data_IF_099282453539
#
_entry.id   IF_099282453539
#
_cell.length_a   1.000
_cell.length_b   1.000
_cell.length_c   1.000
_cell.angle_alpha   90.00
_cell.angle_beta   90.00
_cell.angle_gamma   90.00
#
_symmetry.space_group_name_H-M   'P 1'
#
loop_
_entity.id
_entity.type
_entity.pdbx_description
1 polymer ?
#
# COMPACT_ATOMS: atom_id res chain seq x y z
N UNK A 1 -36.93 4.61 -0.78
CA UNK A 1 -36.03 3.00 0.04
C UNK A 1 -34.92 2.35 -0.86
N UNK A 2 -33.74 3.22 -2.17
CA UNK A 2 -33.15 3.04 -3.30
C UNK A 2 -31.76 3.30 -2.38
N UNK A 3 -31.65 4.30 -1.44
CA UNK A 3 -30.69 5.42 -1.06
C UNK A 3 -29.62 4.27 0.07
N UNK A 4 -30.33 3.26 0.44
CA UNK A 4 -30.21 2.48 1.74
C UNK A 4 -28.95 1.47 1.23
N UNK A 5 -29.51 0.85 -0.09
CA UNK A 5 -28.96 -0.19 -0.48
C UNK A 5 -27.35 -0.22 -1.06
N UNK A 6 -28.23 1.25 -1.98
CA UNK A 6 -26.34 1.62 -2.73
C UNK A 6 -25.56 1.86 -1.61
N UNK A 7 -25.62 2.45 -0.48
CA UNK A 7 -24.41 2.55 0.58
C UNK A 7 -23.74 1.59 1.39
N UNK A 8 -24.88 0.40 1.72
CA UNK A 8 -24.46 -0.88 2.11
C UNK A 8 -23.75 -1.67 1.41
N UNK A 9 -24.29 -1.52 -0.27
CA UNK A 9 -22.99 -2.42 -1.12
C UNK A 9 -21.98 -1.64 -1.47
N UNK A 10 -21.42 -0.50 -1.40
CA UNK A 10 -20.24 0.59 -1.41
C UNK A 10 -19.60 -0.45 0.37
N UNK A 11 -19.99 0.18 0.95
CA UNK A 11 -19.58 -0.51 2.39
C UNK A 11 -18.86 -1.77 2.09
N UNK A 12 -19.57 -3.26 1.46
CA UNK A 12 -19.91 -4.21 1.67
C UNK A 12 -18.06 -4.24 0.73
N UNK A 13 -18.31 -3.76 -0.39
CA UNK A 13 -16.88 -3.56 -1.35
C UNK A 13 -16.00 -3.24 -0.40
N UNK A 14 -15.66 -2.17 -0.42
CA UNK A 14 -14.91 -1.59 0.19
C UNK A 14 -14.12 -2.82 1.66
N UNK A 15 -15.07 -3.12 2.62
CA UNK A 15 -14.83 -3.81 3.24
C UNK A 15 -14.31 -5.51 2.59
N UNK A 16 -14.62 -5.67 1.62
CA UNK A 16 -13.91 -6.92 0.71
C UNK A 16 -12.56 -6.75 0.46
N UNK A 17 -12.76 -5.46 -0.39
CA UNK A 17 -11.29 -5.20 -0.84
C UNK A 17 -10.14 -4.73 0.11
N UNK A 18 -10.81 -5.19 1.59
CA UNK A 18 -9.60 -4.87 2.70
C UNK A 18 -9.26 -6.00 3.06
N UNK A 19 -9.61 -7.06 3.39
CA UNK A 19 -10.54 -8.79 3.63
C UNK A 19 -9.06 -9.13 2.84
N UNK A 20 -9.23 -8.87 1.56
CA UNK A 20 -8.36 -9.72 0.49
C UNK A 20 -6.92 -8.79 0.52
N UNK A 21 -6.87 -7.68 0.37
CA UNK A 21 -5.60 -7.37 0.69
C UNK A 21 -4.93 -8.04 1.92
N UNK A 22 -5.89 -8.04 3.32
CA UNK A 22 -5.18 -8.41 4.35
C UNK A 22 -4.64 -10.28 3.85
N UNK A 23 -5.79 -10.69 3.18
CA UNK A 23 -5.38 -12.04 2.69
C UNK A 23 -3.78 -12.42 2.28
N UNK A 24 -3.70 -11.53 1.12
CA UNK A 24 -2.42 -11.33 0.17
C UNK A 24 -1.34 -10.97 1.27
N UNK A 25 -1.19 -10.24 2.05
CA UNK A 25 -0.40 -9.62 2.84
C UNK A 25 -0.03 -10.79 3.68
N UNK A 26 -1.07 -11.55 4.52
CA UNK A 26 -0.53 -13.01 5.50
C UNK A 26 -0.08 -14.14 4.61
N UNK A 27 -0.49 -14.36 3.04
CA UNK A 27 0.31 -14.98 2.65
C UNK A 27 1.44 -14.99 1.95
N UNK A 28 2.20 -13.43 2.05
CA UNK A 28 3.39 -13.50 1.58
C UNK A 28 4.01 -13.27 2.96
N UNK A 29 3.37 -13.06 4.09
CA UNK A 29 4.22 -13.58 5.33
C UNK A 29 4.42 -14.87 5.33
N UNK A 30 3.65 -15.12 4.99
CA UNK A 30 3.82 -17.12 5.24
C UNK A 30 4.94 -17.29 4.62
N UNK A 31 5.05 -16.93 3.00
CA UNK A 31 6.44 -16.98 2.03
C UNK A 31 7.54 -16.82 2.19
N UNK A 32 7.54 -15.73 3.09
CA UNK A 32 8.41 -15.06 3.51
C UNK A 32 9.63 -15.21 4.20
N UNK A 33 9.32 -16.55 5.41
CA UNK A 33 9.84 -17.25 5.84
C UNK A 33 11.40 -18.11 5.35
N UNK A 34 10.00 -18.26 4.28
CA UNK A 34 10.93 -19.69 3.32
C UNK A 34 11.97 -19.00 2.64
N UNK A 35 11.15 -17.60 1.75
CA UNK A 35 12.66 -17.01 1.32
C UNK A 35 13.82 -16.13 1.73
N UNK A 36 13.50 -15.79 3.04
CA UNK A 36 14.61 -15.19 3.98
C UNK A 36 15.53 -16.41 4.44
N UNK A 37 15.10 -17.73 4.48
CA UNK A 37 16.08 -18.93 5.18
C UNK A 37 17.31 -19.14 4.41
N UNK A 38 17.02 -18.67 3.41
CA UNK A 38 17.55 -19.61 1.61
C UNK A 38 18.44 -18.22 1.18
N UNK A 39 18.67 -16.86 1.18
CA UNK A 39 19.35 -15.81 0.58
C UNK A 39 20.01 -15.06 1.43
N UNK A 40 21.73 -14.97 1.32
CA UNK A 40 22.68 -14.04 1.69
C UNK A 40 21.63 -12.45 1.50
N UNK A 41 21.95 -11.72 2.19
CA UNK A 41 21.49 -10.06 1.91
C UNK A 41 21.94 -9.55 0.73
N UNK A 42 21.39 -9.96 -0.59
CA UNK A 42 22.24 -9.03 -1.69
C UNK A 42 21.56 -7.79 -1.67
N UNK A 43 22.54 -6.46 -2.21
CA UNK A 43 21.78 -5.49 -1.79
C UNK A 43 21.34 -5.42 -3.29
N UNK A 44 19.89 -5.23 -3.20
CA UNK A 44 19.12 -4.96 -4.74
C UNK A 44 18.26 -3.50 -4.43
N UNK A 45 18.72 -3.10 -6.01
CA UNK A 45 18.30 -1.98 -6.49
C UNK A 45 16.79 -1.86 -6.40
N UNK A 46 16.36 -0.63 -6.54
CA UNK A 46 14.78 -0.60 -6.15
C UNK A 46 14.08 -0.47 -7.83
N UNK A 47 13.30 -1.10 -8.26
CA UNK A 47 12.89 -0.38 -9.33
C UNK A 47 12.04 0.32 -9.78
N UNK A 48 11.89 0.99 -11.15
CA UNK A 48 10.66 2.28 -11.02
C UNK A 48 9.26 2.25 -10.54
N UNK A 49 8.60 0.75 -10.80
CA UNK A 49 7.53 0.38 -9.84
C UNK A 49 7.56 0.79 -8.20
N UNK A 50 8.71 0.17 -7.55
CA UNK A 50 8.55 0.37 -6.14
C UNK A 50 9.26 1.56 -5.77
N UNK A 51 9.50 2.64 -6.73
CA UNK A 51 10.25 4.00 -6.32
C UNK A 51 8.90 4.73 -6.21
N UNK A 52 7.89 4.41 -7.72
CA UNK A 52 6.60 5.31 -7.51
C UNK A 52 5.66 4.68 -6.61
N UNK A 53 5.66 3.97 -5.86
CA UNK A 53 4.91 2.83 -4.70
C UNK A 53 5.55 4.09 -3.53
N UNK A 54 6.67 4.03 -3.43
CA UNK A 54 7.30 4.70 -2.21
C UNK A 54 6.93 5.85 -2.08
N UNK A 55 6.96 6.44 -3.13
CA UNK A 55 6.90 7.95 -3.11
C UNK A 55 5.25 8.74 -3.24
N UNK A 56 4.58 7.81 -3.59
CA UNK A 56 3.02 7.70 -3.44
C UNK A 56 2.79 7.71 -1.66
N UNK A 57 3.35 6.59 -1.30
CA UNK A 57 3.34 6.72 0.21
C UNK A 57 3.97 7.62 1.11
N UNK A 58 5.07 8.55 0.78
CA UNK A 58 5.53 9.66 1.33
C UNK A 58 4.80 10.59 1.08
N UNK A 59 3.96 10.85 0.13
CA UNK A 59 2.88 12.06 -0.01
C UNK A 59 2.07 11.87 1.27
N UNK A 60 1.38 10.21 1.41
CA UNK A 60 0.25 10.12 2.39
C UNK A 60 1.32 10.52 3.85
N UNK A 61 2.51 10.47 3.69
CA UNK A 61 3.16 10.25 5.37
C UNK A 61 4.49 9.92 5.42
N UNK A 62 4.99 10.68 5.94
CA UNK A 62 6.39 11.07 5.71
C UNK A 62 7.24 10.08 7.13
N UNK A 63 6.21 9.32 7.87
CA UNK A 63 6.64 8.88 9.00
C UNK A 63 5.76 7.55 9.29
N UNK A 64 5.71 6.66 8.27
CA UNK A 64 5.21 5.12 8.29
C UNK A 64 5.59 4.70 9.64
N UNK A 65 4.14 3.86 9.84
CA UNK A 65 4.46 3.52 11.22
C UNK A 65 5.54 2.04 10.95
N UNK A 66 5.49 0.90 12.01
CA UNK A 66 6.28 -0.36 11.87
C UNK A 66 5.67 -1.42 10.50
N UNK A 67 3.91 -1.54 11.48
CA UNK A 67 3.29 -2.01 10.60
C UNK A 67 3.32 -1.45 8.91
N UNK A 68 3.05 -0.24 8.75
CA UNK A 68 3.15 0.29 7.21
C UNK A 68 4.47 -0.13 6.42
N UNK A 69 5.52 -0.26 7.57
CA UNK A 69 7.33 -0.37 6.85
C UNK A 69 6.96 -2.18 6.22
N UNK A 70 6.70 -2.78 7.32
CA UNK A 70 6.10 -3.75 7.01
C UNK A 70 5.41 -4.95 6.00
N UNK A 71 4.26 -4.05 5.93
CA UNK A 71 3.78 -4.17 4.64
C UNK A 71 4.58 -3.97 3.74
N UNK A 72 4.92 -2.56 2.80
CA UNK A 72 5.38 -2.25 2.26
C UNK A 72 6.89 -3.46 1.73
N UNK A 73 7.44 -3.42 2.98
CA UNK A 73 8.38 -4.82 2.80
C UNK A 73 8.42 -5.91 1.97
N UNK A 74 6.58 -6.77 2.46
CA UNK A 74 6.09 -7.57 1.87
C UNK A 74 6.23 -7.42 0.48
N UNK A 75 4.83 -6.33 0.09
CA UNK A 75 5.01 -6.12 -1.26
C UNK A 75 5.68 -6.33 -2.18
N UNK A 76 6.96 -5.05 -1.74
CA UNK A 76 7.96 -4.54 -2.39
C UNK A 76 9.80 -5.40 -2.52
N UNK A 77 9.06 -6.69 -1.71
CA UNK A 77 10.24 -7.46 -1.27
C UNK A 77 11.40 -7.06 -1.26
N UNK A 78 11.12 -6.33 -0.41
CA UNK A 78 12.43 -5.25 0.71
C UNK A 78 12.45 -5.84 1.98
N UNK A 79 13.89 -5.58 3.10
CA UNK A 79 13.71 -5.55 3.94
C UNK A 79 13.43 -3.94 4.58
N UNK A 80 12.45 -4.31 6.49
CA UNK A 80 11.59 -3.08 6.89
C UNK A 80 12.52 -2.53 6.84
N UNK A 81 13.61 -2.57 7.40
CA UNK A 81 14.80 -1.53 7.43
C UNK A 81 15.40 -0.78 5.96
N UNK A 82 15.30 -1.56 5.29
CA UNK A 82 15.91 -1.05 3.82
C UNK A 82 14.80 -0.23 3.72
N UNK A 83 13.64 -0.37 3.80
CA UNK A 83 12.40 0.59 3.48
C UNK A 83 12.38 1.92 4.58
N UNK A 84 12.83 1.45 5.81
CA UNK A 84 13.28 2.56 6.86
C UNK A 84 13.83 3.94 6.31
N UNK A 85 15.31 3.14 5.93
CA UNK A 85 16.34 3.84 5.01
C UNK A 85 16.15 5.05 4.49
N UNK A 86 15.15 4.17 3.66
CA UNK A 86 14.52 4.75 2.30
C UNK A 86 13.73 6.18 2.58
N UNK A 87 12.97 5.93 3.78
CA UNK A 87 12.17 7.11 3.95
C UNK A 87 13.06 8.08 4.77
N UNK A 88 14.27 7.75 5.72
CA UNK A 88 14.94 8.60 6.16
C UNK A 88 15.96 9.18 5.63
N UNK A 89 16.70 8.51 4.02
CA UNK A 89 16.99 9.59 3.37
C UNK A 89 16.23 10.70 2.19
N UNK A 90 14.84 10.07 1.96
CA UNK A 90 14.37 11.03 1.41
C UNK A 90 13.79 12.44 1.96
N UNK A 91 13.37 12.09 3.10
CA UNK A 91 12.88 13.48 3.80
C UNK A 91 13.77 14.76 3.90
N UNK A 92 14.75 14.65 3.48
CA UNK A 92 15.71 15.86 2.87
C UNK A 92 15.75 15.92 1.29
N UNK A 93 15.27 15.06 0.78
CA UNK A 93 15.52 15.52 -0.68
C UNK A 93 14.07 15.72 -1.90
N UNK A 94 13.06 14.67 -0.95
CA UNK A 94 11.72 15.26 -1.70
C UNK A 94 11.21 16.10 -1.43
N UNK A 95 10.72 17.57 -1.96
CA UNK A 95 9.93 18.55 -1.57
C UNK A 95 8.74 18.38 -0.85
N UNK A 96 7.71 19.27 -0.69
CA UNK A 96 6.30 19.47 -0.42
C UNK A 96 6.09 19.44 -0.92
N UNK A 97 5.92 20.39 -2.22
CA UNK A 97 5.85 21.06 -3.56
C UNK A 97 5.41 19.21 -4.60
N UNK A 98 6.47 18.53 -4.29
CA UNK A 98 6.08 17.18 -5.35
C UNK A 98 5.35 16.28 -4.71
N UNK A 99 4.63 16.08 -3.40
CA UNK A 99 3.92 15.62 -2.65
C UNK A 99 2.30 16.05 -2.84
N UNK A 100 2.13 17.32 -2.89
CA UNK A 100 1.20 17.66 -3.40
C UNK A 100 0.00 17.32 -4.03
N UNK A 101 0.27 17.49 -5.56
CA UNK A 101 -0.31 16.20 -6.53
C UNK A 101 -1.00 15.00 -5.91
N UNK A 102 -0.19 14.11 -5.80
CA UNK A 102 -0.65 12.88 -5.19
C UNK A 102 -1.23 12.80 -4.07
N UNK A 103 -1.18 14.39 -2.87
CA UNK A 103 -2.34 13.71 -1.87
C UNK A 103 -3.27 14.07 -2.30
N UNK A 104 -3.90 15.05 -3.18
CA UNK A 104 -5.35 15.44 -3.33
C UNK A 104 -5.76 14.21 -4.51
N UNK A 105 -5.04 13.53 -5.47
CA UNK A 105 -5.35 12.22 -5.87
C UNK A 105 -5.50 11.02 -5.20
N UNK A 106 -5.26 11.18 -3.83
CA UNK A 106 -6.04 9.94 -3.10
C UNK A 106 -6.95 10.67 -2.00
N UNK A 107 -7.38 12.01 -2.01
CA UNK A 107 -8.38 12.89 -1.02
C UNK A 107 -8.10 12.77 0.27
N UNK A 108 -6.75 12.94 0.50
CA UNK A 108 -6.41 13.54 1.30
C UNK A 108 -6.11 15.42 1.62
N UNK A 109 -6.85 15.96 1.97
CA UNK A 109 -7.23 17.38 2.28
C UNK A 109 -5.43 17.84 2.87
N UNK A 110 -5.40 18.98 2.39
CA UNK A 110 -3.76 19.77 2.94
C UNK A 110 -3.52 19.93 3.88
N UNK A 111 -4.16 20.44 4.70
CA UNK A 111 -4.22 20.85 6.53
C UNK A 111 -4.33 19.81 7.58
N UNK A 112 -4.40 18.32 7.18
CA UNK A 112 -3.83 17.49 7.81
C UNK A 112 -2.66 17.84 7.73
N UNK A 113 -1.39 18.60 8.48
CA UNK A 113 -0.18 18.45 8.82
C UNK A 113 0.10 17.41 8.72
N UNK A 114 1.86 17.15 8.06
CA UNK A 114 2.28 15.98 7.78
C UNK A 114 2.71 15.42 9.79
N UNK A 115 1.56 14.72 10.25
CA UNK A 115 1.47 15.11 11.51
C UNK A 115 3.36 14.47 12.20
N UNK A 116 3.74 14.86 13.09
CA UNK A 116 4.87 14.22 13.56
C UNK A 116 5.31 13.23 13.90
N UNK A 117 3.46 12.81 14.16
CA UNK A 117 3.51 11.05 14.90
C UNK A 117 3.27 9.86 13.21
N UNK A 118 4.52 8.74 14.14
CA UNK A 118 4.08 7.72 12.79
C UNK A 118 2.57 7.40 12.25
N UNK A 119 2.23 7.25 11.06
CA UNK A 119 1.00 6.60 10.51
C UNK A 119 0.87 5.28 10.17
N UNK A 120 0.09 4.48 10.32
CA UNK A 120 -0.30 3.24 9.88
C UNK A 120 -0.93 3.57 8.41
N UNK A 121 -0.73 3.26 7.34
CA UNK A 121 -1.77 3.42 5.86
C UNK A 121 -3.27 1.71 6.05
N UNK A 122 -3.91 2.58 5.82
CA UNK A 122 -4.88 1.33 6.11
C UNK A 122 -4.92 1.05 4.45
N UNK A 123 -5.74 -0.30 5.10
CA UNK A 123 -5.61 -1.67 3.66
C UNK A 123 -6.17 -1.46 2.50
N UNK A 124 -7.11 -0.69 2.67
CA UNK A 124 -7.89 -0.10 1.27
C UNK A 124 -7.00 0.99 0.32
N UNK A 125 -6.29 2.16 1.45
CA UNK A 125 -5.68 2.80 0.74
C UNK A 125 -4.35 2.46 0.10
N UNK A 126 -3.60 1.78 0.87
CA UNK A 126 -2.19 1.07 0.36
C UNK A 126 -2.59 0.10 -0.80
N UNK A 127 -3.86 -0.94 -0.83
CA UNK A 127 -3.92 -1.36 -2.22
C UNK A 127 -4.03 -0.10 -3.74
N UNK A 128 -5.29 0.65 -3.17
CA UNK A 128 -5.30 1.97 -3.89
C UNK A 128 -3.83 2.76 -4.40
N UNK A 129 -2.56 2.63 -3.78
CA UNK A 129 -1.97 3.17 -4.20
C UNK A 129 -0.90 2.32 -5.15
N UNK A 130 -1.36 0.55 -4.91
CA UNK A 130 -0.52 -0.24 -5.49
C UNK A 130 -1.38 -0.11 -6.58
N UNK A 131 -2.52 -0.09 -7.01
CA UNK A 131 -3.14 -0.34 -8.50
C UNK A 131 -2.55 0.51 -9.30
N UNK A 132 -2.37 1.87 -9.20
CA UNK A 132 -2.23 3.17 -9.59
C UNK A 132 -0.87 2.72 -10.70
N UNK A 133 -0.07 1.78 -9.94
CA UNK A 133 1.37 1.37 -10.58
C UNK A 133 1.40 0.19 -11.55
N UNK A 134 0.54 -0.66 -11.42
CA UNK A 134 0.28 -1.79 -11.53
C UNK A 134 0.66 -1.58 -13.35
N UNK A 135 1.47 -2.77 -13.81
CA UNK A 135 1.61 -3.03 -14.96
C UNK A 135 -0.23 -3.38 -15.64
N UNK A 136 -0.74 -3.49 -17.09
CA UNK A 136 -2.02 -3.92 -17.10
C UNK A 136 -2.24 -5.37 -17.48
N UNK A 137 -1.18 -6.39 -17.63
CA UNK A 137 -1.14 -7.22 -17.27
C UNK A 137 -1.06 -8.22 -15.99
N UNK A 138 -0.30 -6.98 -15.63
CA UNK A 138 -0.93 -7.67 -13.68
C UNK A 138 -2.24 -7.07 -13.04
N UNK A 139 -2.25 -6.14 -13.61
CA UNK A 139 -3.59 -5.25 -13.03
C UNK A 139 -4.78 -6.10 -13.08
N UNK A 140 -5.04 -6.67 -14.65
CA UNK A 140 -5.91 -8.01 -14.78
C UNK A 140 -6.05 -8.98 -13.81
N UNK A 141 -4.96 -9.41 -13.20
CA UNK A 141 -4.84 -10.48 -12.03
C UNK A 141 -5.50 -9.87 -10.24
N UNK A 142 -4.76 -8.94 -10.40
CA UNK A 142 -4.70 -8.08 -9.34
C UNK A 142 -6.28 -7.82 -8.87
N UNK A 143 -7.22 -6.73 -9.96
CA UNK A 143 -8.27 -7.03 -10.17
C UNK A 143 -9.76 -8.12 -9.83
N UNK A 144 -9.16 -8.83 -10.39
CA UNK A 144 -9.93 -10.08 -10.18
C UNK A 144 -9.87 -10.48 -8.60
N UNK A 145 -8.79 -10.53 -8.08
CA UNK A 145 -7.96 -10.68 -6.73
C UNK A 145 -8.77 -9.81 -5.45
N UNK A 146 -8.12 -8.47 -6.06
CA UNK A 146 -9.00 -7.57 -5.03
C UNK A 146 -10.06 -6.89 -4.91
N UNK A 147 -11.12 -7.14 -5.70
CA UNK A 147 -12.54 -7.50 -5.95
C UNK A 147 -13.47 -8.28 -5.83
N UNK A 148 -12.61 -9.75 -5.78
CA UNK A 148 -13.29 -10.68 -5.27
C UNK A 148 -14.63 -10.31 -4.33
N UNK A 149 -15.78 -10.90 -4.22
CA UNK A 149 -17.05 -10.79 -3.84
C UNK A 149 -17.24 -11.64 -3.82
N UNK A 150 -17.49 -12.95 -2.77
CA UNK A 150 -17.94 -14.49 -2.87
C UNK A 150 -19.77 -14.03 -2.83
N UNK A 151 -19.85 -14.73 -3.68
CA UNK A 151 -21.75 -14.28 -3.96
C UNK A 151 -21.83 -15.27 -2.59
N UNK A 152 -22.87 -14.86 -1.71
CA UNK A 152 -23.65 -15.38 -0.77
C UNK A 152 -24.07 -16.73 -0.85
N UNK A 153 -23.33 -17.65 -0.55
CA UNK A 153 -23.67 -19.20 -0.33
C UNK A 153 -24.91 -18.61 0.58
N UNK A 154 -25.97 -18.93 0.09
CA UNK A 154 -27.44 -19.23 0.91
C UNK A 154 -27.44 -19.99 1.41
#
# INVERSE_FOLDING_TARGET
MTLKADQDTDVSCKKARENNLEALLGLMKLKRGELLSSSRKVRTHKNDFQKAVLVDVFAITKFPSSDTREDLALILNHTSRSIQIWFQNNRHSISSEETCEIRLKFGIDSDEETNSKKRTIDRYLLGKILETHLSDRTKMAWDSFINYIPLNLE
#
